data_IF_931198513443
#
_entry.id   IF_931198513443
#
_cell.length_a   1.000
_cell.length_b   1.000
_cell.length_c   1.000
_cell.angle_alpha   90.00
_cell.angle_beta   90.00
_cell.angle_gamma   90.00
#
_symmetry.space_group_name_H-M   'P 1'
#
loop_
_entity.id
_entity.type
_entity.pdbx_description
1 polymer ?
#
# COMPACT_ATOMS: atom_id res chain seq x y z
N UNK A 1 17.34 16.33 5.95
CA UNK A 1 16.67 16.41 7.12
C UNK A 1 16.58 16.11 8.49
N UNK A 2 16.57 16.73 9.68
CA UNK A 2 16.50 15.80 10.95
C UNK A 2 15.09 15.28 10.91
N UNK A 3 14.89 14.40 11.89
CA UNK A 3 13.59 14.17 12.27
C UNK A 3 12.76 15.13 13.10
N UNK A 4 13.24 16.13 14.32
CA UNK A 4 12.69 16.67 14.39
C UNK A 4 12.11 18.07 13.83
N UNK A 5 12.56 18.44 12.72
CA UNK A 5 12.58 19.55 11.57
C UNK A 5 11.48 19.07 10.87
N UNK A 6 11.37 17.62 10.23
CA UNK A 6 10.14 17.08 9.67
C UNK A 6 8.58 16.99 10.56
N UNK A 7 9.12 17.03 12.05
CA UNK A 7 7.86 16.37 12.69
C UNK A 7 7.38 17.87 13.04
N UNK A 8 7.94 19.31 13.17
CA UNK A 8 7.40 20.55 13.51
C UNK A 8 6.61 21.04 12.07
N UNK A 9 7.31 20.83 11.01
CA UNK A 9 6.86 21.07 9.92
C UNK A 9 5.40 20.29 9.45
N UNK A 10 5.37 18.88 9.97
CA UNK A 10 4.20 17.93 9.84
C UNK A 10 3.19 18.93 11.04
N UNK A 11 3.28 18.78 12.26
CA UNK A 11 2.74 20.04 13.02
C UNK A 11 2.34 21.46 12.93
N UNK A 12 2.92 22.06 12.08
CA UNK A 12 2.10 23.54 11.68
C UNK A 12 1.24 23.35 10.43
N UNK A 13 1.28 22.05 9.85
CA UNK A 13 -0.25 21.80 8.48
C UNK A 13 -1.66 21.66 9.58
N UNK A 14 -1.74 21.21 11.00
CA UNK A 14 -2.65 21.34 11.72
C UNK A 14 -3.73 19.94 11.49
N UNK A 15 -3.09 19.30 10.68
CA UNK A 15 -4.16 17.90 10.51
C UNK A 15 -3.53 16.71 10.93
N UNK A 16 -4.34 15.69 11.41
CA UNK A 16 -3.77 15.01 12.16
C UNK A 16 -3.45 13.20 11.49
N UNK A 17 -3.47 13.48 10.41
CA UNK A 17 -3.54 12.40 9.16
C UNK A 17 -2.52 13.00 8.60
N UNK A 18 -1.01 11.85 8.49
CA UNK A 18 0.06 11.83 8.00
C UNK A 18 0.50 10.42 7.00
N UNK A 19 0.62 10.76 5.47
CA UNK A 19 0.67 9.48 4.45
C UNK A 19 2.30 9.66 4.64
N UNK A 20 3.09 8.36 4.61
CA UNK A 20 4.42 8.20 4.43
C UNK A 20 4.61 7.49 2.98
N UNK A 21 5.02 8.33 2.32
CA UNK A 21 5.16 7.33 0.87
C UNK A 21 6.17 8.19 -0.29
N UNK A 22 6.42 7.75 -1.16
CA UNK A 22 7.34 8.39 -2.49
C UNK A 22 8.37 7.33 -2.36
N UNK A 23 9.19 6.90 -3.84
CA UNK A 23 9.75 6.26 -3.84
C UNK A 23 9.46 5.01 -3.56
N UNK A 24 10.38 3.96 -2.27
CA UNK A 24 10.03 3.61 -1.22
C UNK A 24 10.36 3.64 0.29
N UNK A 25 9.24 4.05 0.73
CA UNK A 25 9.67 4.52 2.01
C UNK A 25 10.91 3.82 2.97
N UNK A 26 10.46 2.66 2.90
CA UNK A 26 11.01 1.90 3.81
C UNK A 26 12.70 1.42 3.93
N UNK A 27 13.34 1.95 2.59
CA UNK A 27 14.52 2.27 2.65
C UNK A 27 15.03 3.53 2.93
N UNK A 28 14.25 4.41 3.68
CA UNK A 28 14.80 5.27 4.30
C UNK A 28 15.63 4.90 5.72
N UNK A 29 16.32 5.22 5.72
CA UNK A 29 17.05 5.50 7.27
C UNK A 29 16.54 6.29 8.23
N UNK A 30 15.78 5.52 9.15
CA UNK A 30 14.83 6.12 10.65
C UNK A 30 13.65 6.29 10.33
N UNK A 31 12.60 6.08 9.51
CA UNK A 31 11.61 6.02 8.84
C UNK A 31 10.71 5.32 10.19
N UNK A 32 11.19 4.36 10.47
CA UNK A 32 10.36 3.38 11.61
C UNK A 32 10.22 4.46 12.89
N UNK A 33 11.63 5.09 13.58
CA UNK A 33 11.50 6.25 14.29
C UNK A 33 10.63 7.20 13.99
N UNK A 34 10.32 7.16 12.63
CA UNK A 34 9.68 8.83 12.50
C UNK A 34 8.10 8.08 12.27
N UNK A 35 8.05 6.78 11.78
CA UNK A 35 6.41 6.69 12.32
C UNK A 35 6.01 6.42 13.57
N UNK A 36 6.99 5.49 14.31
CA UNK A 36 6.41 5.82 16.19
C UNK A 36 6.33 7.21 16.55
N UNK A 37 7.69 8.21 16.01
CA UNK A 37 7.31 9.47 17.15
C UNK A 37 6.12 10.14 16.53
N UNK A 38 5.06 10.16 15.23
CA UNK A 38 4.50 10.34 14.91
C UNK A 38 3.34 9.78 15.74
N UNK A 39 3.22 8.61 15.84
CA UNK A 39 1.99 7.99 16.69
C UNK A 39 2.07 8.37 17.86
N UNK A 40 3.07 8.07 18.52
CA UNK A 40 3.41 9.06 19.87
C UNK A 40 2.24 10.48 20.36
N UNK A 41 2.53 10.97 18.73
CA UNK A 41 2.20 12.53 18.99
C UNK A 41 0.51 12.58 18.56
N UNK A 42 -0.17 11.26 18.44
CA UNK A 42 -1.23 10.99 18.07
C UNK A 42 -1.63 11.49 16.84
N UNK A 43 -0.84 11.74 15.94
CA UNK A 43 -1.07 11.38 14.00
C UNK A 43 -1.67 10.02 13.96
N UNK A 44 -2.73 9.74 12.93
CA UNK A 44 -2.86 8.73 12.31
C UNK A 44 -1.78 8.99 11.01
N UNK A 45 -1.25 7.35 11.49
CA UNK A 45 -0.13 7.41 9.97
C UNK A 45 -0.64 6.42 9.39
N UNK A 46 -0.40 6.81 8.22
CA UNK A 46 -0.64 5.93 6.86
C UNK A 46 0.96 5.69 6.32
N UNK A 47 1.08 4.50 5.58
CA UNK A 47 2.30 3.80 5.24
C UNK A 47 2.01 3.47 3.86
N UNK A 48 2.25 4.00 2.80
CA UNK A 48 2.39 3.47 1.36
C UNK A 48 3.63 2.74 0.83
N UNK A 49 3.77 1.45 1.04
CA UNK A 49 4.88 0.99 -0.01
C UNK A 49 4.54 -0.32 -0.27
N UNK A 50 5.94 -0.76 -1.27
CA UNK A 50 5.61 -1.79 -2.68
C UNK A 50 5.40 -3.27 -1.58
N UNK A 51 6.17 -3.17 -0.73
CA UNK A 51 6.21 -4.22 0.08
C UNK A 51 7.63 -5.39 0.00
N UNK A 52 8.80 -4.27 -0.92
CA UNK A 52 9.95 -4.87 -1.13
C UNK A 52 10.94 -5.38 0.10
N UNK A 53 10.56 -4.47 1.26
CA UNK A 53 11.31 -4.76 2.35
C UNK A 53 10.01 -5.27 3.95
N UNK A 54 10.69 -5.79 4.59
CA UNK A 54 10.59 -6.64 5.76
C UNK A 54 9.14 -5.20 6.49
N UNK A 55 7.41 -5.44 6.20
CA UNK A 55 7.02 -5.08 7.21
C UNK A 55 6.24 -5.24 8.54
N UNK A 56 6.76 -6.07 8.80
CA UNK A 56 6.34 -6.44 10.47
C UNK A 56 7.04 -5.37 11.49
N UNK A 57 8.07 -4.59 10.45
CA UNK A 57 9.27 -4.23 11.22
C UNK A 57 8.24 -2.73 11.93
N UNK A 58 7.18 -1.97 11.09
CA UNK A 58 6.76 -0.60 11.42
C UNK A 58 6.02 -1.29 12.94
N UNK A 59 5.56 0.45 13.44
CA UNK A 59 4.65 0.60 14.66
C UNK A 59 3.48 -0.20 14.44
N UNK A 60 2.70 -1.29 15.20
CA UNK A 60 1.72 -1.53 15.00
C UNK A 60 0.06 -0.62 14.66
N UNK A 61 0.34 0.77 15.14
CA UNK A 61 -0.40 1.81 15.08
C UNK A 61 -0.78 2.26 13.57
N UNK A 62 0.54 2.26 12.89
CA UNK A 62 0.16 2.35 11.65
C UNK A 62 -0.38 1.53 10.45
N UNK A 63 -1.55 2.33 9.40
CA UNK A 63 -2.22 1.45 8.49
C UNK A 63 -1.51 1.76 7.41
N UNK A 64 -0.88 0.05 6.79
CA UNK A 64 0.03 0.09 6.26
C UNK A 64 -1.20 -0.23 4.71
N UNK A 65 -0.85 0.29 3.54
CA UNK A 65 -1.03 0.37 2.31
C UNK A 65 -0.23 -0.32 1.11
N UNK A 66 -0.24 -1.89 1.09
CA UNK A 66 0.71 -2.27 0.40
C UNK A 66 0.26 -2.33 -1.17
N UNK A 67 1.19 -2.03 -1.92
CA UNK A 67 1.30 -1.78 -2.92
C UNK A 67 1.93 -3.05 -3.90
N UNK A 68 1.35 -4.15 -4.10
CA UNK A 68 2.01 -5.42 -4.75
C UNK A 68 2.27 -4.77 -6.39
N UNK A 69 2.69 -4.74 -6.95
CA UNK A 69 3.19 -4.83 -8.11
C UNK A 69 2.90 -6.06 -9.14
N UNK A 70 2.00 -5.46 -10.06
CA UNK A 70 1.42 -6.61 -11.01
C UNK A 70 2.76 -6.62 -12.08
N UNK A 71 2.58 -7.79 -13.20
CA UNK A 71 3.56 -8.53 -13.74
C UNK A 71 3.97 -7.47 -14.79
N UNK A 72 2.79 -6.32 -14.96
CA UNK A 72 3.13 -5.32 -16.09
C UNK A 72 3.85 -4.39 -15.79
N UNK A 73 3.93 -4.14 -14.37
CA UNK A 73 4.13 -2.69 -13.63
C UNK A 73 5.54 -2.38 -14.06
N UNK A 74 6.62 -3.16 -14.51
CA UNK A 74 7.62 -2.84 -14.39
C UNK A 74 8.35 -3.04 -13.32
N UNK A 75 7.93 -3.31 -12.05
CA UNK A 75 8.14 -3.62 -10.89
C UNK A 75 7.49 -5.27 -10.56
N UNK A 76 7.57 -5.85 -11.48
CA UNK A 76 6.75 -7.46 -11.14
C UNK A 76 7.55 -8.27 -9.94
N UNK A 77 7.51 -8.79 -8.87
CA UNK A 77 8.06 -9.78 -8.43
C UNK A 77 8.94 -9.09 -7.62
N UNK A 78 9.07 -8.19 -7.22
CA UNK A 78 9.59 -7.16 -6.05
C UNK A 78 8.83 -7.69 -4.69
N UNK A 79 7.78 -7.53 -4.28
CA UNK A 79 7.13 -8.11 -3.47
C UNK A 79 7.93 -8.61 -2.45
N UNK A 80 8.04 -8.83 -1.29
CA UNK A 80 9.02 -10.34 -0.37
C UNK A 80 7.41 -10.84 0.40
N UNK A 81 7.91 -12.57 -0.14
CA UNK A 81 6.40 -13.48 0.36
C UNK A 81 6.52 -13.57 1.61
N UNK A 82 7.22 -13.24 2.69
CA UNK A 82 7.17 -13.66 4.05
C UNK A 82 6.32 -12.18 4.43
N UNK A 83 6.02 -10.81 3.55
CA UNK A 83 5.16 -9.69 4.33
C UNK A 83 3.68 -10.57 4.08
N UNK A 84 3.54 -11.38 3.51
CA UNK A 84 1.76 -11.94 3.72
C UNK A 84 1.72 -12.61 5.02
N UNK A 85 2.69 -13.10 5.59
CA UNK A 85 2.52 -13.12 6.89
C UNK A 85 2.39 -12.43 8.10
N UNK A 86 2.76 -11.13 7.88
CA UNK A 86 2.64 -10.02 8.39
C UNK A 86 1.75 -9.12 8.11
N UNK A 87 0.84 -9.49 7.12
CA UNK A 87 -0.77 -8.15 6.94
C UNK A 87 -1.26 -8.60 8.39
N UNK A 88 -2.24 -7.77 8.38
CA UNK A 88 -3.21 -7.82 9.52
C UNK A 88 -4.30 -6.76 9.18
N UNK A 89 -5.54 -7.56 9.72
CA UNK A 89 -6.98 -6.72 9.66
C UNK A 89 -6.73 -5.15 9.43
N UNK A 90 -5.65 -4.45 9.73
CA UNK A 90 -5.83 -2.87 9.82
C UNK A 90 -5.00 -2.76 8.50
N UNK A 91 -4.74 -3.50 7.82
CA UNK A 91 -3.36 -2.95 6.33
C UNK A 91 -4.95 -2.67 4.97
N UNK A 92 -4.54 -2.55 4.42
CA UNK A 92 -4.53 -2.54 3.14
C UNK A 92 -3.87 -3.05 1.56
N UNK A 93 -4.48 -4.08 0.99
CA UNK A 93 -3.52 -4.51 -0.17
C UNK A 93 -3.94 -3.78 -1.23
N UNK A 94 -3.00 -3.39 -2.33
CA UNK A 94 -3.70 -2.32 -3.72
C UNK A 94 -3.11 -2.99 -4.71
N UNK A 95 -3.46 -3.55 -5.84
CA UNK A 95 -2.87 -3.25 -7.32
C UNK A 95 -3.32 -2.79 -8.04
N UNK A 96 -1.99 -1.63 -8.77
CA UNK A 96 -2.27 -1.01 -10.00
C UNK A 96 -2.33 -2.19 -10.96
N UNK A 97 -3.60 -1.79 -12.07
CA UNK A 97 -3.80 -3.09 -13.04
C UNK A 97 -3.93 -1.90 -14.43
N UNK A 98 -2.82 -2.50 -15.32
CA UNK A 98 -2.24 -1.55 -16.80
C UNK A 98 -3.02 -2.70 -17.11
N UNK A 99 -3.30 -3.89 -17.39
CA UNK A 99 -3.88 -4.59 -18.26
C UNK A 99 -4.87 -6.08 -17.97
N UNK A 100 -5.49 -6.60 -19.05
CA UNK A 100 -6.21 -7.77 -18.46
C UNK A 100 -5.66 -8.93 -17.70
N UNK A 101 -4.47 -8.86 -18.05
CA UNK A 101 -3.30 -10.04 -17.54
C UNK A 101 -3.01 -9.82 -16.06
N UNK A 102 -2.88 -8.43 -15.70
CA UNK A 102 -2.54 -8.16 -14.16
C UNK A 102 -3.78 -8.22 -13.50
N UNK A 103 -5.04 -8.42 -14.05
CA UNK A 103 -6.90 -8.19 -12.89
C UNK A 103 -6.41 -9.63 -12.71
N UNK A 104 -6.58 -10.55 -13.77
CA UNK A 104 -6.56 -12.18 -13.68
C UNK A 104 -5.84 -12.38 -12.76
N UNK A 105 -4.17 -11.99 -12.86
CA UNK A 105 -3.49 -12.73 -11.87
C UNK A 105 -3.62 -11.98 -10.81
N UNK A 106 -3.93 -10.49 -10.31
CA UNK A 106 -4.05 -10.65 -9.03
C UNK A 106 -5.46 -10.84 -8.27
N UNK A 107 -6.14 -11.18 -9.17
CA UNK A 107 -7.67 -12.17 -8.70
C UNK A 107 -6.62 -13.12 -8.02
N UNK A 108 -6.24 -13.83 -8.50
CA UNK A 108 -5.31 -15.47 -8.21
C UNK A 108 -4.54 -14.85 -6.73
N UNK A 109 -3.77 -13.88 -7.03
CA UNK A 109 -2.71 -13.68 -5.59
C UNK A 109 -4.24 -13.20 -4.26
N UNK A 110 -5.24 -12.47 -4.98
CA UNK A 110 -6.02 -12.56 -3.49
C UNK A 110 -6.66 -13.96 -2.90
N UNK A 111 -7.11 -14.51 -4.03
CA UNK A 111 -7.34 -16.14 -3.61
C UNK A 111 -6.21 -16.95 -2.90
N UNK A 112 -4.98 -16.82 -3.67
CA UNK A 112 -3.91 -17.95 -3.29
C UNK A 112 -3.64 -17.51 -1.62
N UNK A 113 -3.44 -16.18 -1.63
CA UNK A 113 -3.01 -15.97 -0.28
C UNK A 113 -4.58 -15.72 1.05
N UNK A 114 -5.66 -15.66 0.42
CA UNK A 114 -6.78 -15.54 1.37
C UNK A 114 -6.36 -14.18 1.54
N UNK A 115 -6.09 -12.95 0.85
CA UNK A 115 -6.16 -11.69 1.52
C UNK A 115 -7.44 -11.12 1.81
N UNK A 116 -8.66 -11.41 0.93
CA UNK A 116 -9.79 -11.23 1.90
C UNK A 116 -10.24 -10.98 3.26
N UNK A 117 -9.74 -12.08 3.53
CA UNK A 117 -9.51 -12.32 5.12
C UNK A 117 -8.38 -11.85 6.14
N UNK A 118 -7.60 -11.32 5.43
CA UNK A 118 -6.77 -10.90 6.18
C UNK A 118 -6.30 -9.49 6.42
N UNK A 119 -6.93 -9.05 5.48
CA UNK A 119 -6.77 -7.64 5.38
C UNK A 119 -8.18 -6.95 5.75
N UNK A 120 -7.86 -5.15 6.17
CA UNK A 120 -8.70 -4.42 5.75
C UNK A 120 -10.12 -4.71 4.36
N UNK A 121 -9.07 -4.32 3.47
CA UNK A 121 -9.50 -4.18 1.93
C UNK A 121 -8.44 -4.56 1.22
N UNK A 122 -8.61 -4.54 -0.45
CA UNK A 122 -8.23 -5.19 -1.36
C UNK A 122 -8.51 -4.18 -2.45
N UNK A 123 -8.13 -3.03 -3.19
CA UNK A 123 -8.24 -2.26 -4.02
C UNK A 123 -7.84 -2.72 -4.83
N UNK A 124 -8.33 -2.37 -6.14
CA UNK A 124 -7.99 -2.72 -7.76
C UNK A 124 -7.52 -1.03 -8.22
N UNK A 125 -6.35 -0.58 -8.63
CA UNK A 125 -6.52 0.97 -9.26
C UNK A 125 -6.21 0.90 -10.66
N UNK A 126 -7.36 1.23 -11.44
CA UNK A 126 -6.73 1.04 -13.31
C UNK A 126 -6.08 2.03 -13.32
N UNK A 127 -4.96 1.96 -14.12
CA UNK A 127 -4.33 3.03 -14.78
C UNK A 127 -4.90 4.03 -15.68
N UNK A 128 -5.24 5.33 -15.72
CA UNK A 128 -6.30 5.99 -16.46
C UNK A 128 -5.48 6.71 -17.77
N UNK A 129 -4.62 6.03 -18.21
CA UNK A 129 -3.80 7.05 -19.53
C UNK A 129 -3.14 6.18 -20.36
N UNK A 130 -4.16 5.47 -21.08
CA UNK A 130 -3.56 4.92 -21.96
C UNK A 130 -5.15 4.49 -22.80
N UNK A 131 -5.02 5.08 -24.37
CA UNK A 131 -6.08 4.96 -25.48
C UNK A 131 -6.26 3.76 -25.20
N UNK A 132 -7.78 3.39 -25.41
CA UNK A 132 -8.41 1.92 -24.96
C UNK A 132 -8.32 1.07 -23.51
N UNK A 133 -8.05 1.64 -22.72
CA UNK A 133 -8.02 1.03 -21.14
C UNK A 133 -9.88 1.69 -21.03
N UNK A 134 -10.67 1.76 -21.55
CA UNK A 134 -11.96 1.70 -21.02
C UNK A 134 -12.68 0.01 -20.42
N UNK A 135 -12.09 -0.78 -21.21
CA UNK A 135 -12.49 -1.76 -20.64
C UNK A 135 -11.79 -1.97 -19.51
N UNK A 136 -10.92 -1.84 -18.92
CA UNK A 136 -10.01 -1.94 -17.52
C UNK A 136 -10.75 -1.23 -16.56
N UNK A 137 -11.12 -0.34 -16.73
CA UNK A 137 -11.91 0.57 -15.95
C UNK A 137 -13.65 -0.33 -15.56
N UNK A 138 -13.84 -0.64 -16.56
CA UNK A 138 -15.08 -1.65 -16.59
C UNK A 138 -15.29 -2.80 -15.52
N UNK A 139 -14.03 -3.67 -15.62
CA UNK A 139 -13.70 -4.64 -15.24
C UNK A 139 -13.80 -4.43 -13.46
N UNK A 140 -12.91 -2.97 -13.89
CA UNK A 140 -12.76 -2.86 -11.80
C UNK A 140 -14.08 -2.77 -11.10
N UNK A 141 -15.18 -2.10 -12.01
CA UNK A 141 -16.47 -1.65 -11.61
C UNK A 141 -17.43 -2.92 -11.23
N UNK A 142 -17.19 -3.54 -12.29
CA UNK A 142 -18.03 -4.89 -12.34
C UNK A 142 -17.76 -5.57 -11.10
N UNK A 143 -16.18 -5.64 -10.33
CA UNK A 143 -15.74 -6.42 -9.55
C UNK A 143 -16.72 -5.96 -7.90
N UNK A 144 -17.67 -4.76 -8.06
CA UNK A 144 -18.24 -4.60 -6.66
C UNK A 144 -18.81 -5.00 -6.59
N UNK A 145 -19.54 -5.57 -7.45
CA UNK A 145 -21.17 -6.56 -7.42
C UNK A 145 -20.87 -7.97 -7.41
N UNK A 146 -19.54 -8.25 -7.20
CA UNK A 146 -19.41 -9.98 -7.03
C UNK A 146 -18.74 -10.36 -5.99
N UNK A 147 -18.72 -9.70 -4.73
CA UNK A 147 -18.22 -9.35 -3.39
C UNK A 147 -18.81 -9.50 -1.91
#
# INVERSE_FOLDING_TARGET
MPLDQIITQIQAFNCPLVEITGGEPLLQPHVHTLMERLSDLDFQVLLETSGQFPIGECDSRVHRIVDIKTPNSGAGGTFLDANYAQLCDMDEVKFVITCREDFDWSISMVRTHSLLALVKAVNFSPVMYQEGNKSIVDYVYKLKTWI
#
